data_IF_172517882811
#
_entry.id   IF_172517882811
#
_cell.length_a   1.000
_cell.length_b   1.000
_cell.length_c   1.000
_cell.angle_alpha   90.00
_cell.angle_beta   90.00
_cell.angle_gamma   90.00
#
_symmetry.space_group_name_H-M   'P 1'
#
loop_
_entity.id
_entity.type
_entity.pdbx_description
1 polymer ?
#
# COMPACT_ATOMS: atom_id res chain seq x y z
N UNK A 1 26.80 11.38 0.97
CA UNK A 1 28.22 9.92 0.91
C UNK A 1 27.40 9.12 2.08
N UNK A 2 27.14 8.11 1.15
CA UNK A 2 26.49 6.75 1.71
C UNK A 2 27.26 5.74 2.50
N UNK A 3 26.85 5.34 3.20
CA UNK A 3 27.22 4.02 3.92
C UNK A 3 28.53 4.39 4.55
N UNK A 4 29.02 6.03 5.29
CA UNK A 4 30.22 6.51 5.66
C UNK A 4 31.00 5.44 6.61
N UNK A 5 30.37 4.67 7.64
CA UNK A 5 30.80 3.94 8.62
C UNK A 5 31.41 2.24 8.18
N UNK A 6 31.28 2.06 7.13
CA UNK A 6 31.43 1.15 6.24
C UNK A 6 32.94 1.23 5.32
N UNK A 7 33.48 2.28 5.41
CA UNK A 7 34.81 1.78 4.41
C UNK A 7 36.28 1.51 5.39
N UNK A 8 36.67 1.04 4.30
CA UNK A 8 38.30 0.62 5.22
C UNK A 8 38.68 1.50 6.09
N UNK A 9 39.67 0.92 6.85
CA UNK A 9 40.20 1.93 7.93
C UNK A 9 40.83 3.17 6.99
N UNK A 10 41.46 3.30 6.24
CA UNK A 10 42.34 4.05 5.27
C UNK A 10 41.59 5.10 4.75
N UNK A 11 40.07 4.43 3.73
CA UNK A 11 39.26 5.43 3.75
C UNK A 11 38.46 6.05 4.53
N UNK A 12 38.09 5.48 5.59
CA UNK A 12 36.92 6.24 7.12
C UNK A 12 38.75 7.50 7.44
N UNK A 13 39.99 7.53 7.73
CA UNK A 13 40.91 8.09 7.94
C UNK A 13 40.79 9.59 6.81
N UNK A 14 40.92 9.36 5.29
CA UNK A 14 40.85 9.82 4.70
C UNK A 14 39.15 10.79 4.41
N UNK A 15 38.67 10.17 4.59
CA UNK A 15 36.61 10.50 4.80
C UNK A 15 37.12 11.82 6.37
N UNK A 16 37.77 11.22 7.21
CA UNK A 16 37.73 12.10 8.54
C UNK A 16 38.20 13.23 8.11
N UNK A 17 39.49 13.10 7.21
CA UNK A 17 40.25 14.40 7.00
C UNK A 17 39.35 15.53 6.29
N UNK A 18 38.14 15.13 5.41
CA UNK A 18 37.73 15.56 4.69
C UNK A 18 36.29 16.02 5.56
N UNK A 19 35.79 15.41 6.68
CA UNK A 19 34.74 16.37 7.03
C UNK A 19 35.63 17.03 8.33
N UNK A 20 36.62 17.27 8.45
CA UNK A 20 37.05 18.30 10.04
C UNK A 20 37.69 19.01 9.00
N UNK A 21 38.51 19.11 8.17
CA UNK A 21 39.23 19.92 7.53
C UNK A 21 39.01 20.31 5.70
N UNK A 22 37.91 20.01 5.42
CA UNK A 22 37.35 19.98 4.25
C UNK A 22 38.44 20.12 2.83
N UNK A 23 39.26 19.07 3.53
CA UNK A 23 40.73 18.89 2.70
C UNK A 23 40.82 17.53 2.10
N UNK A 24 41.21 16.87 0.94
CA UNK A 24 41.72 15.55 0.32
C UNK A 24 43.09 15.60 -0.11
N UNK A 25 44.01 15.25 0.44
CA UNK A 25 45.45 15.82 -0.38
C UNK A 25 45.44 17.42 -0.12
N UNK A 26 45.56 17.64 -1.46
CA UNK A 26 46.19 18.78 -1.62
C UNK A 26 44.59 20.37 -2.23
N UNK A 27 43.54 19.21 -2.35
CA UNK A 27 42.57 19.76 -2.84
C UNK A 27 41.54 20.27 -1.65
N UNK A 28 41.14 21.73 -1.52
CA UNK A 28 40.34 22.28 -0.13
C UNK A 28 39.06 22.27 -0.88
N UNK A 29 38.02 21.60 -0.63
CA UNK A 29 36.56 22.01 -1.13
C UNK A 29 36.28 23.35 -0.82
N UNK A 30 35.46 24.28 -1.57
CA UNK A 30 35.03 25.48 -1.64
C UNK A 30 34.04 25.54 -0.54
N UNK A 31 33.48 26.43 -0.25
CA UNK A 31 32.19 27.11 1.04
C UNK A 31 31.35 26.51 0.33
N UNK A 32 30.89 26.57 -0.41
CA UNK A 32 29.38 26.31 -1.36
C UNK A 32 29.16 24.63 -1.51
N UNK A 33 30.11 24.08 -0.97
CA UNK A 33 29.88 22.83 -1.02
C UNK A 33 29.69 22.17 -0.07
N UNK A 34 28.61 21.45 0.28
CA UNK A 34 27.69 21.16 1.83
C UNK A 34 27.55 19.50 1.58
N UNK A 35 28.26 19.11 2.74
CA UNK A 35 28.72 17.56 3.13
C UNK A 35 27.69 17.00 3.83
N UNK A 36 26.66 15.86 3.16
CA UNK A 36 25.65 15.34 3.62
C UNK A 36 26.20 13.75 4.01
N UNK A 37 26.06 12.95 4.80
CA UNK A 37 26.42 12.08 5.22
C UNK A 37 25.72 11.12 5.97
N UNK A 38 25.62 9.56 5.26
CA UNK A 38 24.40 9.18 5.71
C UNK A 38 25.25 7.47 6.88
N UNK A 39 24.72 7.20 7.46
CA UNK A 39 25.73 6.10 8.44
C UNK A 39 24.35 5.10 8.55
N UNK A 40 24.72 3.88 8.55
CA UNK A 40 23.94 2.82 9.04
C UNK A 40 23.81 2.66 10.87
N UNK A 41 23.07 2.75 11.31
CA UNK A 41 23.01 2.89 12.82
C UNK A 41 23.89 2.07 13.40
N UNK A 42 24.87 2.38 14.57
CA UNK A 42 25.37 1.36 15.10
C UNK A 42 24.92 1.00 17.23
N UNK A 43 25.15 0.07 17.63
CA UNK A 43 25.28 -0.49 18.92
C UNK A 43 25.15 0.65 20.29
N UNK A 44 25.67 1.92 19.64
CA UNK A 44 26.40 2.60 20.68
C UNK A 44 24.87 3.51 20.08
N UNK A 45 24.20 3.48 19.69
CA UNK A 45 23.02 4.85 19.46
C UNK A 45 21.74 4.29 19.89
N UNK A 46 21.14 5.06 21.17
CA UNK A 46 19.91 5.27 21.89
C UNK A 46 19.04 4.74 20.86
N UNK A 47 18.30 3.61 21.37
CA UNK A 47 17.25 2.38 20.22
C UNK A 47 17.67 1.63 19.39
N UNK A 48 19.22 1.65 19.31
CA UNK A 48 19.87 0.55 18.12
C UNK A 48 20.24 -0.32 18.85
N UNK A 49 20.49 -0.51 20.52
CA UNK A 49 21.34 -1.54 21.58
C UNK A 49 21.57 -2.38 20.46
N UNK A 50 20.91 -3.46 19.76
CA UNK A 50 20.97 -5.36 19.30
C UNK A 50 21.37 -4.76 17.90
N UNK A 51 21.73 -3.85 17.34
CA UNK A 51 22.19 -3.69 16.22
C UNK A 51 23.52 -4.32 15.50
N UNK A 52 23.53 -5.45 15.19
CA UNK A 52 24.80 -6.37 14.96
C UNK A 52 25.15 -6.42 13.92
N UNK A 53 26.18 -4.85 13.73
CA UNK A 53 26.74 -4.79 12.97
C UNK A 53 27.72 -4.34 13.14
N UNK A 54 29.38 -4.80 12.55
CA UNK A 54 30.07 -4.51 12.92
C UNK A 54 30.84 -2.81 12.67
N UNK A 55 30.44 -2.17 13.63
CA UNK A 55 30.32 -0.91 13.17
C UNK A 55 31.45 0.00 14.13
N UNK A 56 32.64 0.83 13.60
CA UNK A 56 33.97 1.16 14.18
C UNK A 56 33.18 2.58 14.96
N UNK A 57 32.83 2.74 16.22
CA UNK A 57 32.22 3.68 17.01
C UNK A 57 32.62 5.25 16.38
N UNK A 58 31.50 5.65 15.79
CA UNK A 58 32.02 6.88 15.31
C UNK A 58 32.87 8.02 16.02
N UNK A 59 34.06 8.50 15.84
CA UNK A 59 34.75 9.10 16.83
C UNK A 59 34.17 10.62 17.09
N UNK A 60 34.63 10.52 18.49
CA UNK A 60 33.76 11.91 18.93
C UNK A 60 34.33 12.89 18.14
N UNK A 61 34.96 13.24 17.43
CA UNK A 61 35.64 14.18 16.30
C UNK A 61 34.37 14.60 15.52
N UNK A 62 34.11 13.62 14.74
CA UNK A 62 32.82 13.91 13.82
C UNK A 62 31.69 14.05 14.42
N UNK A 63 31.20 13.80 16.07
CA UNK A 63 29.71 13.95 16.39
C UNK A 63 29.94 15.98 16.84
N UNK A 64 31.20 16.20 17.26
CA UNK A 64 31.10 17.47 17.50
C UNK A 64 31.24 18.35 16.22
N UNK A 65 31.42 17.50 14.88
CA UNK A 65 31.46 18.68 13.50
C UNK A 65 30.44 18.40 12.35
N UNK A 66 29.64 17.79 12.99
CA UNK A 66 28.23 17.59 12.24
C UNK A 66 27.12 17.70 12.66
N UNK A 67 25.76 17.75 12.06
CA UNK A 67 24.79 17.79 12.99
C UNK A 67 23.86 16.48 12.32
N UNK A 68 23.41 15.87 13.37
CA UNK A 68 23.14 14.49 13.61
C UNK A 68 21.36 14.28 13.13
N UNK A 69 20.74 13.95 12.21
CA UNK A 69 19.15 13.73 12.04
C UNK A 69 19.21 12.32 12.12
N UNK A 70 18.16 11.52 13.02
CA UNK A 70 18.09 10.35 13.12
C UNK A 70 17.10 10.16 12.85
N UNK A 71 16.71 9.44 11.17
CA UNK A 71 15.88 8.62 10.67
C UNK A 71 15.22 7.53 11.10
N UNK A 72 13.62 7.63 11.42
CA UNK A 72 13.25 6.58 11.42
C UNK A 72 12.15 5.66 10.53
N UNK A 73 11.72 4.44 10.41
CA UNK A 73 10.55 4.28 9.39
C UNK A 73 9.15 4.45 10.33
N UNK A 74 8.32 5.11 8.95
CA UNK A 74 7.40 5.73 9.26
C UNK A 74 6.03 4.61 8.22
N UNK A 75 5.84 3.98 9.21
CA UNK A 75 4.45 3.06 7.74
C UNK A 75 3.92 3.96 7.12
N UNK A 76 3.17 5.19 7.78
CA UNK A 76 2.00 5.84 7.00
C UNK A 76 2.20 6.59 5.79
N UNK A 77 3.66 7.38 6.19
CA UNK A 77 4.47 8.63 5.45
C UNK A 77 5.00 7.48 4.28
N UNK A 78 5.41 6.23 4.47
CA UNK A 78 5.82 5.29 3.48
C UNK A 78 4.73 4.79 2.84
N UNK A 79 3.53 4.52 3.12
CA UNK A 79 2.25 3.80 2.71
C UNK A 79 1.66 5.35 1.94
N UNK A 80 1.89 6.67 1.95
CA UNK A 80 1.38 7.71 1.78
C UNK A 80 1.93 7.71 -0.08
N UNK A 81 3.40 8.28 0.10
CA UNK A 81 4.33 7.71 -0.81
C UNK A 81 3.83 6.55 -1.87
N UNK A 82 4.01 5.08 -1.35
CA UNK A 82 3.13 3.83 -2.15
C UNK A 82 2.42 3.87 -2.80
N UNK A 83 1.08 5.00 -2.74
CA UNK A 83 0.08 5.41 -2.84
C UNK A 83 -0.08 6.36 -4.35
N UNK A 84 1.12 7.03 -4.34
CA UNK A 84 1.17 8.26 -5.60
C UNK A 84 1.65 7.57 -6.81
N UNK A 85 1.63 8.43 -7.74
CA UNK A 85 1.30 7.50 -9.23
C UNK A 85 2.66 7.98 -9.39
N UNK A 86 3.39 6.41 -9.92
CA UNK A 86 5.05 7.06 -10.69
C UNK A 86 4.95 7.43 -12.60
N UNK A 87 5.07 8.85 -12.52
CA UNK A 87 4.46 9.66 -13.56
C UNK A 87 5.62 8.25 -15.10
N UNK A 88 6.42 8.05 -14.72
CA UNK A 88 7.41 7.15 -15.84
C UNK A 88 6.89 5.90 -15.99
N UNK A 89 6.26 5.41 -14.74
CA UNK A 89 6.01 3.92 -15.32
C UNK A 89 4.27 4.04 -15.25
N UNK A 90 3.72 5.06 -15.22
CA UNK A 90 2.13 5.02 -15.00
C UNK A 90 1.05 3.92 -14.11
N UNK A 91 1.82 3.72 -12.84
CA UNK A 91 1.30 2.92 -12.09
C UNK A 91 1.58 3.59 -10.48
N UNK A 92 1.35 3.45 -9.38
CA UNK A 92 1.64 3.26 -8.07
C UNK A 92 3.02 2.80 -7.66
N UNK A 93 3.49 3.50 -7.08
CA UNK A 93 4.74 3.29 -6.84
C UNK A 93 5.15 1.87 -6.37
N UNK A 94 4.34 1.29 -5.29
CA UNK A 94 4.30 0.01 -5.06
C UNK A 94 2.70 -0.73 -4.59
N UNK A 95 2.49 -1.97 -5.67
CA UNK A 95 1.33 -2.73 -5.84
C UNK A 95 0.27 -2.77 -4.69
N UNK A 96 -0.95 -2.09 -5.59
CA UNK A 96 -2.01 -2.07 -3.78
C UNK A 96 -2.26 -3.21 -3.28
N UNK A 97 -1.77 -4.58 -3.44
CA UNK A 97 -2.39 -5.64 -2.37
C UNK A 97 -1.08 -5.93 -1.73
N UNK A 98 0.13 -4.99 -1.77
CA UNK A 98 1.50 -5.09 -0.52
C UNK A 98 0.55 -3.42 0.23
N UNK A 99 0.66 -2.69 -0.29
CA UNK A 99 0.30 -1.41 0.39
C UNK A 99 -1.35 -2.31 1.45
N UNK A 100 -2.39 -2.67 0.90
CA UNK A 100 -3.65 -3.55 1.53
C UNK A 100 -2.75 -3.87 2.79
N UNK A 101 -1.85 -5.18 2.20
CA UNK A 101 -0.81 -6.10 3.34
C UNK A 101 -0.49 -5.37 4.57
N UNK A 102 0.11 -4.05 4.06
CA UNK A 102 0.72 -3.80 5.00
C UNK A 102 -0.37 -2.52 5.79
N UNK A 103 -0.83 -1.98 5.27
CA UNK A 103 -2.14 -1.83 6.38
C UNK A 103 -2.32 -2.61 7.40
N UNK A 104 -2.64 -4.19 6.85
CA UNK A 104 -3.20 -4.95 8.70
C UNK A 104 -2.41 -5.14 9.28
N UNK A 105 -1.37 -5.08 9.18
CA UNK A 105 -0.09 -5.38 9.60
C UNK A 105 0.99 -4.67 9.43
N UNK A 106 0.45 -3.32 9.58
CA UNK A 106 2.02 -2.05 10.21
C UNK A 106 3.62 -2.45 10.26
N UNK A 107 3.72 -3.76 11.44
CA UNK A 107 4.73 -4.57 11.78
C UNK A 107 5.19 -5.15 10.69
N UNK A 108 4.99 -5.51 9.47
CA UNK A 108 5.72 -6.32 8.62
C UNK A 108 6.18 -5.13 6.94
N UNK A 109 6.23 -4.22 7.36
CA UNK A 109 6.99 -3.21 6.46
C UNK A 109 8.27 -3.34 7.29
N UNK A 110 8.61 -3.11 8.30
CA UNK A 110 10.48 -3.20 9.15
C UNK A 110 9.89 -3.72 9.94
N UNK A 111 10.41 -4.99 10.12
CA UNK A 111 10.21 -6.37 11.47
C UNK A 111 11.10 -5.55 12.55
N UNK A 112 10.41 -5.62 13.50
CA UNK A 112 11.47 -5.75 15.06
C UNK A 112 12.39 -6.67 15.17
N UNK A 113 11.79 -7.91 15.19
CA UNK A 113 12.86 -9.27 14.88
C UNK A 113 12.89 -9.57 13.73
N UNK A 114 14.79 -9.81 13.77
CA UNK A 114 15.20 -10.11 12.80
C UNK A 114 15.53 -11.10 12.54
N UNK A 115 15.76 -12.19 11.66
CA UNK A 115 16.26 -13.51 11.42
C UNK A 115 17.91 -13.17 11.21
N UNK A 116 18.36 -14.05 11.23
CA UNK A 116 20.22 -14.30 10.55
C UNK A 116 19.87 -14.36 8.66
N UNK A 117 19.05 -14.24 7.87
CA UNK A 117 19.17 -14.22 6.55
C UNK A 117 18.31 -12.86 5.58
N UNK A 118 17.70 -13.47 4.79
CA UNK A 118 16.61 -12.15 4.28
C UNK A 118 15.58 -11.64 5.21
N UNK A 119 15.29 -10.30 5.82
CA UNK A 119 14.32 -9.47 6.25
C UNK A 119 13.46 -8.47 5.39
N UNK A 120 12.22 -8.50 5.67
CA UNK A 120 11.79 -7.23 5.13
C UNK A 120 12.15 -5.84 5.50
N UNK A 121 12.31 -5.12 4.71
CA UNK A 121 12.43 -3.58 4.38
C UNK A 121 11.73 -2.94 3.17
N UNK A 122 11.27 -1.78 3.15
CA UNK A 122 10.76 -0.61 2.38
C UNK A 122 11.45 -1.22 0.88
N UNK A 123 12.68 -1.10 0.61
CA UNK A 123 13.28 -1.50 -0.14
C UNK A 123 13.40 -2.86 -1.21
N UNK A 124 13.24 -3.82 0.13
CA UNK A 124 12.44 -5.27 -0.26
C UNK A 124 11.52 -5.46 -0.68
N UNK A 125 10.18 -4.44 -0.27
CA UNK A 125 8.48 -4.45 -0.61
C UNK A 125 8.70 -3.67 -2.37
N UNK A 126 9.60 -2.51 -2.32
CA UNK A 126 9.49 -1.95 -4.08
C UNK A 126 9.82 -3.25 -4.93
N UNK A 127 10.67 -3.90 -4.52
CA UNK A 127 11.41 -5.03 -5.16
C UNK A 127 10.12 -6.14 -5.75
N UNK A 128 9.56 -6.96 -4.86
CA UNK A 128 8.62 -7.33 -4.74
C UNK A 128 7.51 -6.77 -5.52
N UNK A 129 7.24 -5.55 -5.16
CA UNK A 129 5.95 -4.98 -5.99
C UNK A 129 6.73 -5.04 -7.50
N UNK A 130 7.62 -4.78 -7.94
CA UNK A 130 8.10 -4.78 -9.34
C UNK A 130 7.96 -5.96 -9.78
N UNK A 131 8.41 -6.97 -8.88
CA UNK A 131 8.57 -8.36 -9.81
C UNK A 131 6.81 -8.77 -10.03
N UNK A 132 6.26 -8.21 -8.83
CA UNK A 132 4.27 -8.39 -8.50
C UNK A 132 3.76 -8.10 -10.02
N UNK A 133 4.06 -6.91 -10.25
CA UNK A 133 3.55 -6.13 -11.85
C UNK A 133 3.75 -7.11 -12.97
N UNK A 134 5.28 -7.44 -12.73
CA UNK A 134 5.78 -8.16 -14.21
C UNK A 134 5.39 -9.70 -13.98
N UNK A 135 4.87 -10.25 -12.84
CA UNK A 135 4.29 -11.46 -13.06
C UNK A 135 3.02 -11.22 -12.80
N UNK A 136 1.88 -10.68 -12.42
CA UNK A 136 0.33 -10.88 -12.44
C UNK A 136 0.30 -10.39 -15.08
N UNK A 137 1.21 -10.02 -15.30
CA UNK A 137 0.73 -9.98 -16.75
C UNK A 137 1.02 -11.25 -17.39
N UNK A 138 1.69 -12.39 -16.68
CA UNK A 138 2.13 -13.89 -16.98
C UNK A 138 0.76 -14.77 -17.26
N UNK A 139 0.99 -15.78 -17.43
CA UNK A 139 0.05 -16.89 -17.07
C UNK A 139 -0.12 -17.42 -16.25
N UNK A 140 -1.57 -17.92 -15.39
CA UNK A 140 -1.73 -18.13 -14.13
C UNK A 140 -0.85 -19.43 -13.89
N UNK A 141 -0.60 -20.29 -14.66
CA UNK A 141 -0.22 -21.25 -13.85
C UNK A 141 1.67 -20.97 -13.49
N UNK A 142 1.74 -19.86 -14.57
CA UNK A 142 3.49 -19.60 -14.29
C UNK A 142 3.40 -18.41 -12.93
N UNK A 143 2.24 -17.93 -12.90
CA UNK A 143 1.83 -17.02 -11.65
C UNK A 143 2.03 -17.96 -10.83
N UNK A 144 1.57 -19.00 -10.40
CA UNK A 144 0.87 -20.03 -9.12
C UNK A 144 2.59 -20.44 -9.10
N UNK A 145 3.28 -20.85 -9.83
CA UNK A 145 4.50 -21.89 -9.76
C UNK A 145 6.02 -20.51 -9.36
N UNK A 146 5.56 -19.39 -9.75
CA UNK A 146 6.76 -18.40 -9.01
C UNK A 146 6.54 -17.71 -8.03
N UNK A 147 5.35 -17.50 -7.71
CA UNK A 147 4.79 -16.27 -6.74
C UNK A 147 5.56 -16.38 -5.23
N UNK A 148 5.83 -17.54 -5.14
CA UNK A 148 6.54 -17.80 -3.78
C UNK A 148 7.98 -17.37 -3.49
N UNK A 149 8.49 -18.33 -4.46
CA UNK A 149 9.84 -17.90 -5.13
C UNK A 149 10.54 -16.44 -5.28
N UNK A 150 9.66 -16.04 -5.97
CA UNK A 150 9.81 -14.12 -5.91
C UNK A 150 9.71 -13.74 -4.97
N UNK A 151 8.85 -13.75 -4.48
CA UNK A 151 8.40 -12.84 -2.94
C UNK A 151 9.73 -13.81 -2.03
N UNK A 152 9.93 -14.92 -1.75
CA UNK A 152 10.92 -15.44 -0.79
C UNK A 152 12.49 -14.50 -0.55
N UNK A 153 12.56 -14.69 -1.84
CA UNK A 153 13.95 -14.30 -2.48
C UNK A 153 14.15 -12.80 -1.92
N UNK A 154 13.18 -11.82 -1.62
CA UNK A 154 13.52 -10.61 -1.70
C UNK A 154 12.82 -10.54 0.35
N UNK A 155 12.20 -10.91 0.91
CA UNK A 155 11.52 -10.81 1.74
C UNK A 155 12.02 -11.72 3.02
N UNK A 156 12.41 -13.15 2.95
CA UNK A 156 12.66 -14.16 3.39
C UNK A 156 11.19 -15.19 3.56
N UNK A 157 11.42 -16.45 3.47
CA UNK A 157 10.38 -17.77 3.25
C UNK A 157 9.48 -17.35 4.57
N UNK A 158 9.44 -16.79 5.95
CA UNK A 158 8.52 -16.13 6.80
C UNK A 158 7.52 -15.38 6.33
N UNK A 159 8.12 -14.52 5.76
CA UNK A 159 7.18 -13.12 5.48
C UNK A 159 6.66 -13.30 4.30
N UNK A 160 7.30 -13.87 3.05
CA UNK A 160 6.76 -14.48 2.06
C UNK A 160 5.42 -15.96 2.12
N UNK A 161 5.74 -16.13 3.34
CA UNK A 161 4.58 -17.26 3.45
C UNK A 161 3.14 -16.83 3.77
N UNK A 162 3.48 -15.63 5.03
CA UNK A 162 2.12 -15.26 5.19
C UNK A 162 1.82 -14.01 3.94
N UNK A 163 2.46 -13.15 3.29
CA UNK A 163 2.11 -12.17 1.72
C UNK A 163 1.38 -13.23 1.04
N UNK A 164 2.39 -14.38 0.31
CA UNK A 164 1.45 -15.02 -0.24
C UNK A 164 0.20 -15.78 0.34
N UNK A 165 0.49 -15.97 0.93
CA UNK A 165 -1.26 -16.58 1.81
C UNK A 165 -1.93 -15.21 1.99
N UNK A 166 -1.89 -13.96 2.07
CA UNK A 166 -3.03 -12.75 1.95
C UNK A 166 -3.06 -12.89 0.80
N UNK A 167 -2.35 -12.95 -0.34
CA UNK A 167 -2.76 -12.81 -1.81
C UNK A 167 -3.44 -13.97 -1.98
N UNK A 168 -3.17 -15.33 -1.92
CA UNK A 168 -4.32 -16.19 -1.92
C UNK A 168 -5.91 -16.22 -1.42
N UNK A 169 -5.84 -15.34 -0.23
CA UNK A 169 -6.87 -14.97 0.59
C UNK A 169 -7.88 -13.81 -0.10
N UNK A 170 -6.65 -13.04 -0.33
CA UNK A 170 -7.54 -11.42 -0.85
C UNK A 170 -7.42 -11.62 -2.73
N UNK A 171 -7.29 -12.68 -3.18
CA UNK A 171 -6.90 -12.88 -4.59
C UNK A 171 -8.58 -12.44 -5.31
N UNK A 172 -9.21 -12.65 -4.70
CA UNK A 172 -10.80 -12.44 -5.29
C UNK A 172 -11.35 -10.83 -4.77
N UNK A 173 -10.17 -10.13 -3.67
CA UNK A 173 -11.22 -8.99 -3.81
C UNK A 173 -11.42 -7.87 -4.76
N UNK A 174 -12.86 -7.59 -5.00
CA UNK A 174 -13.05 -6.51 -5.95
C UNK A 174 -12.68 -5.39 -5.39
N UNK A 175 -12.26 -4.24 -6.30
CA UNK A 175 -11.75 -3.11 -6.08
C UNK A 175 -13.03 -2.15 -6.39
N UNK A 176 -13.57 -0.87 -5.65
CA UNK A 176 -14.37 0.05 -6.65
C UNK A 176 -14.10 -0.02 -8.11
N UNK A 177 -12.63 0.27 -8.32
CA UNK A 177 -12.18 0.43 -9.56
C UNK A 177 -12.58 -0.79 -10.22
N UNK A 178 -12.45 -1.56 -10.14
CA UNK A 178 -12.62 -2.90 -10.98
C UNK A 178 -14.07 -3.05 -11.24
N UNK A 179 -15.00 -2.45 -10.20
CA UNK A 179 -16.65 -2.25 -10.42
C UNK A 179 -16.92 -1.57 -11.63
N UNK A 180 -16.31 0.10 -11.04
CA UNK A 180 -17.35 0.90 -11.64
C UNK A 180 -16.05 1.87 -13.08
N UNK A 181 -15.20 1.25 -13.21
CA UNK A 181 -14.34 1.21 -14.22
C UNK A 181 -13.92 0.06 -15.64
N UNK A 182 -14.06 -0.78 -15.45
CA UNK A 182 -14.52 -1.76 -16.13
C UNK A 182 -15.35 -1.78 -17.34
N UNK A 183 -14.44 -1.89 -18.72
CA UNK A 183 -14.98 -2.25 -20.02
C UNK A 183 -16.21 -3.56 -20.00
N UNK A 184 -17.21 -3.48 -20.25
CA UNK A 184 -17.52 -2.28 -21.22
C UNK A 184 -18.41 -0.79 -19.99
N UNK A 185 -17.92 -0.06 -20.84
CA UNK A 185 -18.99 1.50 -20.37
C UNK A 185 -20.17 0.85 -20.20
N UNK A 186 -20.96 1.71 -19.37
CA UNK A 186 -21.99 2.06 -18.91
C UNK A 186 -22.81 1.66 -17.65
N UNK A 187 -24.14 1.27 -17.61
CA UNK A 187 -24.79 0.92 -16.44
C UNK A 187 -24.66 -0.52 -15.70
N UNK A 188 -24.13 -1.50 -16.58
CA UNK A 188 -23.99 -2.61 -15.80
C UNK A 188 -22.60 -3.59 -15.60
N UNK A 189 -22.84 -4.08 -14.63
CA UNK A 189 -21.46 -4.52 -14.12
C UNK A 189 -21.27 -5.59 -15.20
N UNK A 190 -19.89 -5.83 -15.68
CA UNK A 190 -19.58 -6.88 -16.81
C UNK A 190 -19.38 -7.96 -15.76
N UNK A 191 -20.03 -8.95 -16.65
CA UNK A 191 -20.40 -10.42 -16.29
C UNK A 191 -19.14 -10.89 -15.23
N UNK A 192 -17.99 -11.02 -16.08
CA UNK A 192 -17.08 -11.47 -15.50
C UNK A 192 -16.83 -10.86 -13.90
N UNK A 193 -17.09 -9.88 -13.86
CA UNK A 193 -16.88 -9.06 -12.48
C UNK A 193 -17.67 -9.39 -11.34
N UNK A 194 -19.37 -9.35 -12.17
CA UNK A 194 -20.03 -9.59 -11.10
C UNK A 194 -19.64 -11.40 -10.95
N UNK A 195 -19.72 -12.14 -11.53
CA UNK A 195 -19.09 -13.67 -11.21
C UNK A 195 -18.63 -13.53 -10.01
N UNK A 196 -17.45 -12.66 -10.37
CA UNK A 196 -16.62 -12.50 -8.96
C UNK A 196 -17.14 -11.99 -7.87
N UNK A 197 -18.05 -10.78 -7.60
CA UNK A 197 -18.51 -10.50 -6.86
C UNK A 197 -19.06 -11.10 -6.50
N UNK A 198 -20.16 -12.00 -7.23
CA UNK A 198 -20.87 -13.17 -6.28
C UNK A 198 -20.24 -14.30 -5.46
N UNK A 199 -19.47 -14.90 -6.28
CA UNK A 199 -18.16 -15.46 -5.28
C UNK A 199 -17.79 -15.28 -3.87
N UNK A 200 -17.51 -13.62 -3.85
CA UNK A 200 -17.15 -12.88 -2.60
C UNK A 200 -17.55 -13.58 -0.90
N UNK A 201 -17.29 -13.75 0.02
CA UNK A 201 -17.49 -13.39 1.20
C UNK A 201 -18.25 -12.56 1.52
N UNK A 202 -19.70 -12.44 2.46
CA UNK A 202 -20.29 -11.47 2.97
C UNK A 202 -19.78 -10.13 3.29
N UNK A 203 -18.63 -10.72 4.21
CA UNK A 203 -17.56 -9.85 4.82
C UNK A 203 -17.13 -8.67 3.40
N UNK A 204 -16.49 -9.55 2.90
CA UNK A 204 -15.90 -8.85 1.63
C UNK A 204 -16.62 -8.06 0.52
N UNK A 205 -18.06 -8.48 0.59
CA UNK A 205 -18.67 -7.93 -0.30
C UNK A 205 -19.43 -6.15 0.34
N UNK A 206 -19.60 -6.48 1.43
CA UNK A 206 -19.90 -5.11 2.58
C UNK A 206 -18.86 -4.50 2.58
N UNK A 207 -17.23 -4.80 2.61
CA UNK A 207 -16.07 -3.95 2.57
C UNK A 207 -16.03 -2.95 1.47
N UNK A 208 -16.29 -3.82 0.36
CA UNK A 208 -16.50 -3.11 -1.05
C UNK A 208 -17.19 -2.01 -1.49
N UNK A 209 -19.06 -2.35 -0.62
CA UNK A 209 -19.68 -1.51 -0.99
C UNK A 209 -19.66 -0.08 -0.04
N UNK A 210 -18.64 -0.29 0.88
CA UNK A 210 -18.28 1.03 1.85
C UNK A 210 -17.08 1.76 1.23
N UNK A 211 -16.48 0.86 0.80
CA UNK A 211 -15.23 1.51 0.11
C UNK A 211 -15.79 2.59 -1.37
N UNK A 212 -16.71 1.69 -2.21
CA UNK A 212 -17.16 2.36 -3.16
C UNK A 212 -17.76 3.32 -2.53
N UNK A 213 -18.55 3.89 -1.47
CA UNK A 213 -19.30 4.78 -1.20
C UNK A 213 -18.24 6.19 -0.98
N UNK A 214 -17.11 5.66 -0.78
CA UNK A 214 -16.57 6.74 -0.80
C UNK A 214 -15.09 7.65 -1.60
N UNK A 215 -15.04 6.13 -2.85
CA UNK A 215 -14.51 6.60 -3.90
C UNK A 215 -15.23 6.71 -5.17
N UNK A 216 -16.30 6.39 -5.10
CA UNK A 216 -17.22 6.93 -6.56
C UNK A 216 -18.47 7.26 -6.16
N UNK A 217 -18.51 8.72 -7.19
CA UNK A 217 -20.10 9.18 -7.24
C UNK A 217 -21.26 7.93 -7.64
N UNK A 218 -21.59 7.61 -6.67
CA UNK A 218 -22.52 6.65 -7.09
C UNK A 218 -24.25 6.91 -7.66
N UNK A 219 -24.41 8.45 -7.27
CA UNK A 219 -25.74 9.07 -8.11
C UNK A 219 -25.27 9.90 -9.34
N UNK A 220 -24.00 9.51 -10.41
CA UNK A 220 -23.49 9.63 -11.48
C UNK A 220 -24.50 8.18 -12.39
N UNK A 221 -25.17 8.57 -13.67
CA UNK A 221 -26.18 7.56 -14.02
C UNK A 221 -25.40 6.42 -14.46
N UNK A 222 -24.00 5.91 -14.90
CA UNK A 222 -23.78 4.66 -14.96
C UNK A 222 -23.26 4.13 -13.66
N UNK A 223 -22.53 4.60 -12.85
CA UNK A 223 -22.64 4.09 -11.32
C UNK A 223 -23.62 3.77 -10.51
N UNK A 224 -24.77 4.27 -10.99
CA UNK A 224 -25.79 4.35 -10.24
C UNK A 224 -26.67 2.80 -10.89
N UNK A 225 -26.32 2.21 -11.71
CA UNK A 225 -26.69 1.01 -12.50
C UNK A 225 -25.71 -0.01 -11.78
N UNK A 226 -24.56 -0.12 -12.08
CA UNK A 226 -23.56 -0.53 -11.15
C UNK A 226 -23.78 -1.09 -9.90
N UNK A 227 -24.06 0.22 -9.06
CA UNK A 227 -24.04 -0.34 -7.58
C UNK A 227 -25.55 -0.79 -7.23
N UNK A 228 -26.42 -0.54 -7.98
CA UNK A 228 -27.54 -1.46 -7.27
C UNK A 228 -27.94 -2.81 -7.84
N UNK A 229 -27.07 -3.16 -8.94
CA UNK A 229 -26.49 -4.65 -9.21
C UNK A 229 -25.91 -5.43 -7.88
N UNK A 230 -24.60 -4.57 -7.11
CA UNK A 230 -23.50 -5.54 -6.70
C UNK A 230 -24.38 -5.25 -4.90
N UNK A 231 -25.64 -4.28 -4.84
CA UNK A 231 -26.21 -3.86 -3.42
C UNK A 231 -26.91 -4.93 -3.68
N UNK A 232 -28.29 -5.47 -5.02
CA UNK A 232 -28.96 -6.63 -4.87
C UNK A 232 -28.48 -7.49 -4.70
N UNK A 233 -27.33 -7.94 -5.27
CA UNK A 233 -26.37 -9.46 -5.11
C UNK A 233 -25.76 -9.70 -3.83
N UNK A 234 -25.93 -8.40 -2.75
CA UNK A 234 -25.09 -8.87 -1.20
C UNK A 234 -27.07 -9.10 -0.61
N UNK A 235 -26.34 -9.90 0.45
CA UNK A 235 -27.09 -10.42 2.05
C UNK A 235 -28.38 -9.13 2.41
N UNK A 236 -29.51 -9.80 2.38
CA UNK A 236 -30.04 -8.84 3.39
C UNK A 236 -29.97 -7.83 4.28
N UNK A 237 -29.27 -8.33 5.52
CA UNK A 237 -28.40 -7.58 6.01
C UNK A 237 -26.96 -6.46 6.04
N UNK A 238 -26.75 -7.39 4.87
CA UNK A 238 -25.46 -6.09 3.92
C UNK A 238 -26.07 -5.14 3.44
N UNK A 239 -27.40 -5.46 2.49
CA UNK A 239 -28.36 -4.54 2.00
C UNK A 239 -28.33 -3.14 2.82
N UNK A 240 -28.93 -3.65 4.44
CA UNK A 240 -29.48 -2.80 5.25
C UNK A 240 -28.51 -2.11 5.61
N UNK A 241 -27.04 -2.15 6.09
CA UNK A 241 -26.20 -1.74 6.76
C UNK A 241 -25.56 -0.65 5.84
N UNK A 242 -25.92 -0.61 4.49
CA UNK A 242 -25.10 0.57 3.55
C UNK A 242 -26.70 0.95 3.07
N UNK A 243 -27.73 0.79 3.24
CA UNK A 243 -28.81 2.09 2.98
C UNK A 243 -28.49 3.05 3.83
N UNK A 244 -28.63 2.27 5.36
CA UNK A 244 -28.63 2.99 6.48
C UNK A 244 -27.08 3.97 6.50
N UNK A 245 -26.45 3.72 6.03
CA UNK A 245 -25.22 4.71 5.64
C UNK A 245 -25.46 5.79 4.83
N UNK A 246 -26.51 5.03 3.68
CA UNK A 246 -27.10 6.09 2.45
C UNK A 246 -27.94 7.28 2.98
N UNK A 247 -28.68 6.73 3.82
CA UNK A 247 -29.87 7.59 4.90
C UNK A 247 -29.05 8.78 5.44
N UNK A 248 -28.13 8.17 5.81
CA UNK A 248 -27.45 9.80 6.66
C UNK A 248 -26.48 10.97 5.70
N UNK A 249 -26.45 10.30 4.75
CA UNK A 249 -25.68 11.50 3.42
C UNK A 249 -26.25 12.43 2.15
N UNK A 250 -25.68 12.92 1.48
CA UNK A 250 -26.54 13.57 0.60
C UNK A 250 -26.66 12.85 -0.86
N UNK A 251 -26.11 11.57 -0.73
CA UNK A 251 -26.96 10.58 -2.10
C UNK A 251 -28.52 10.21 -2.39
N UNK A 252 -29.12 10.73 -1.55
CA UNK A 252 -30.19 10.22 -1.54
C UNK A 252 -30.72 11.26 -2.38
N UNK A 253 -30.25 12.71 -2.26
CA UNK A 253 -31.56 13.79 -2.27
C UNK A 253 -30.40 14.06 -3.84
N UNK A 254 -29.07 13.83 -4.41
CA UNK A 254 -28.66 13.32 -5.89
C UNK A 254 -29.53 12.38 -6.54
N UNK A 255 -29.63 11.34 -6.11
CA UNK A 255 -30.44 10.07 -6.58
C UNK A 255 -31.76 10.98 -6.92
N UNK A 256 -32.86 11.29 -6.10
CA UNK A 256 -33.68 11.42 -6.31
C UNK A 256 -34.09 12.90 -6.93
N UNK A 257 -33.30 13.85 -7.64
CA UNK A 257 -33.33 15.21 -8.52
C UNK A 257 -32.47 14.56 -9.50
N UNK A 258 -32.04 13.19 -10.11
CA UNK A 258 -31.68 12.89 -11.24
C UNK A 258 -32.35 12.21 -12.37
N UNK A 259 -32.28 13.14 -13.19
CA UNK A 259 -33.43 12.59 -14.35
C UNK A 259 -32.90 11.05 -15.19
N UNK A 260 -32.10 10.74 -14.66
CA UNK A 260 -31.53 8.88 -15.49
C UNK A 260 -32.09 8.28 -15.09
N UNK A 261 -32.12 6.75 -15.95
CA UNK A 261 -33.22 5.30 -15.10
C UNK A 261 -32.90 4.78 -14.30
N UNK A 262 -31.13 4.73 -14.25
CA UNK A 262 -30.50 4.16 -13.31
C UNK A 262 -29.74 4.54 -11.97
N UNK A 263 -30.38 6.11 -12.20
CA UNK A 263 -30.37 6.67 -11.00
C UNK A 263 -32.01 6.64 -9.81
N UNK A 264 -32.89 7.11 -10.82
CA UNK A 264 -34.16 6.38 -10.34
C UNK A 264 -34.51 4.99 -9.93
N UNK A 265 -33.57 4.13 -10.47
CA UNK A 265 -33.96 2.83 -10.04
C UNK A 265 -32.82 2.23 -8.87
N UNK A 266 -31.99 3.03 -8.55
CA UNK A 266 -30.85 2.93 -7.05
C UNK A 266 -32.21 3.68 -5.95
N UNK A 267 -32.52 4.82 -6.24
CA UNK A 267 -33.52 5.51 -5.51
C UNK A 267 -34.60 4.49 -4.98
N UNK A 268 -35.57 3.95 -5.92
CA UNK A 268 -36.27 2.55 -5.60
C UNK A 268 -35.77 1.66 -4.71
N UNK A 269 -34.28 1.33 -4.93
CA UNK A 269 -34.00 0.13 -4.62
C UNK A 269 -33.70 0.26 -2.97
N UNK A 270 -33.11 1.22 -2.59
CA UNK A 270 -32.82 2.00 -1.62
C UNK A 270 -34.13 2.22 -0.57
N UNK A 271 -34.76 3.07 -1.27
CA UNK A 271 -36.11 3.31 -0.35
C UNK A 271 -36.70 1.80 -0.02
N UNK A 272 -36.85 0.89 -0.78
CA UNK A 272 -37.52 -0.72 -0.26
C UNK A 272 -36.76 -1.29 0.26
N UNK A 273 -35.24 -1.11 0.44
CA UNK A 273 -34.65 -2.06 1.69
C UNK A 273 -35.18 -1.40 2.82
N UNK A 274 -34.80 -0.15 2.79
CA UNK A 274 -35.39 1.04 4.49
C UNK A 274 -36.55 0.31 4.60
N UNK A 275 -37.55 0.52 3.70
CA UNK A 275 -39.50 -0.04 4.26
C UNK A 275 -39.22 -1.46 4.75
N UNK A 276 -38.52 -2.32 4.04
CA UNK A 276 -38.46 -3.66 4.36
C UNK A 276 -38.20 -3.73 6.61
N UNK A 277 -37.34 -2.73 6.82
CA UNK A 277 -36.80 -2.62 8.21
C UNK A 277 -38.10 -2.54 8.96
N UNK A 278 -39.21 -1.51 8.67
CA UNK A 278 -40.22 -0.96 9.27
C UNK A 278 -41.26 -2.22 9.24
N UNK A 279 -41.44 -3.16 8.82
CA UNK A 279 -42.28 -3.81 8.78
C UNK A 279 -42.19 -5.52 8.79
N UNK A 280 -40.73 -5.74 10.02
CA UNK A 280 -40.06 -6.69 10.85
C UNK A 280 -40.00 -6.19 12.41
N UNK A 281 -40.37 -4.88 12.66
CA UNK A 281 -40.44 -4.47 14.17
C UNK A 281 -42.21 -4.44 14.30
#
# INVERSE_FOLDING_TARGET
MDEFNRGSQAVQSELMNLVLQRQINSLVLPEEVKLVIAENPDETMTGFENADYGVVAGDAAIKDRTVRLVMKVDVADWLAWAAEEDTQKQRPHIHDLIQRYLQEDATQLYPAERGDDLNPTPRAWQRVSDNLFELLVLPEETQRSLVFDLVAGDLGEVAAQRFVQFMQTNQETLTPMDVFVSQPWGPVVPEKVMQTYRGLPEVQKLALLKSTLVAIDVAQSDNAGRFAQILTATAKDGQYAIVKQLAAGEVLEKLYGADDESAKTLYQLITKVAAYDLSED
#
